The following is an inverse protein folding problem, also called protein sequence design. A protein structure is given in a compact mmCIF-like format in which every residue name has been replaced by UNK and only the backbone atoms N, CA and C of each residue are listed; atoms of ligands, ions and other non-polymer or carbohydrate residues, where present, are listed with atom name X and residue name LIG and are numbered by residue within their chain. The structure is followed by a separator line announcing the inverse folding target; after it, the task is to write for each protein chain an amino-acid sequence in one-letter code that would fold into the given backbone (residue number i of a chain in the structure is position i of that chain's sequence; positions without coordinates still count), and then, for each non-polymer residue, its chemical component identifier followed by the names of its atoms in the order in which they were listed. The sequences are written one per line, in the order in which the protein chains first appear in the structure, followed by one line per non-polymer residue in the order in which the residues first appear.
data_IF_289430298700
#
_entry.id   IF_289430298700
#
_cell.length_a   1.000
_cell.length_b   1.000
_cell.length_c   1.000
_cell.angle_alpha   90.00
_cell.angle_beta   90.00
_cell.angle_gamma   90.00
#
_symmetry.space_group_name_H-M   'P 1'
#
loop_
_entity.id
_entity.type
_entity.pdbx_description
1 polymer ?
#
# COMPACT_ATOMS: atom_id res chain seq x y z
N UNK A 1 37.38 -58.35 -50.46
CA UNK A 1 36.69 -57.31 -49.38
C UNK A 1 37.55 -56.58 -48.45
N UNK A 2 37.17 -55.33 -49.05
CA UNK A 2 37.26 -54.15 -48.02
C UNK A 2 35.81 -53.01 -48.21
N UNK A 3 35.27 -52.56 -47.10
CA UNK A 3 34.23 -52.33 -47.22
C UNK A 3 34.42 -50.80 -47.00
N UNK A 4 33.96 -49.93 -48.00
CA UNK A 4 34.32 -48.32 -48.15
C UNK A 4 32.70 -47.76 -47.33
N UNK A 5 33.24 -46.88 -45.99
CA UNK A 5 31.84 -46.78 -45.55
C UNK A 5 31.75 -44.88 -45.56
N UNK A 6 30.57 -44.69 -46.29
CA UNK A 6 30.57 -43.49 -46.57
C UNK A 6 29.69 -42.77 -45.42
N UNK A 7 30.46 -41.58 -45.13
CA UNK A 7 30.24 -40.32 -44.25
C UNK A 7 29.09 -39.82 -44.81
N UNK A 8 27.43 -39.63 -44.45
CA UNK A 8 26.84 -39.03 -44.39
C UNK A 8 26.77 -38.01 -43.32
N UNK A 9 27.28 -36.26 -44.19
CA UNK A 9 27.64 -34.84 -43.56
C UNK A 9 25.82 -34.66 -43.45
N UNK A 10 24.94 -34.78 -42.59
CA UNK A 10 23.78 -34.08 -41.99
C UNK A 10 24.06 -32.27 -41.97
N UNK A 11 23.40 -31.75 -42.98
CA UNK A 11 23.43 -30.30 -42.89
C UNK A 11 22.49 -29.88 -42.14
N UNK A 12 22.42 -29.80 -40.70
CA UNK A 12 21.30 -28.77 -40.06
C UNK A 12 21.16 -27.53 -40.78
N UNK A 13 20.05 -27.45 -41.27
CA UNK A 13 19.04 -25.87 -41.54
C UNK A 13 18.97 -25.68 -40.36
N UNK A 14 19.68 -24.74 -39.81
CA UNK A 14 19.47 -23.70 -38.68
C UNK A 14 18.63 -22.61 -39.51
N UNK A 15 17.16 -22.71 -38.88
CA UNK A 15 15.91 -21.54 -39.52
C UNK A 15 16.24 -20.76 -38.24
N UNK A 16 16.37 -19.02 -39.12
CA UNK A 16 16.42 -18.39 -37.97
C UNK A 16 15.76 -18.25 -37.20
N UNK A 17 15.91 -18.00 -36.21
CA UNK A 17 14.72 -17.43 -34.85
C UNK A 17 14.16 -15.85 -35.49
N UNK A 18 13.38 -15.68 -35.37
CA UNK A 18 12.94 -13.95 -36.05
C UNK A 18 12.64 -13.53 -34.48
N UNK A 19 13.59 -12.65 -33.85
CA UNK A 19 13.08 -12.10 -32.75
C UNK A 19 12.00 -11.46 -32.90
N UNK A 20 11.11 -12.09 -32.05
CA UNK A 20 9.71 -10.90 -31.73
C UNK A 20 10.10 -9.50 -31.14
N UNK A 21 9.76 -8.52 -31.81
CA UNK A 21 10.04 -7.33 -30.90
C UNK A 21 9.45 -7.32 -30.17
N UNK A 22 10.02 -7.09 -28.73
CA UNK A 22 9.69 -6.99 -27.35
C UNK A 22 9.49 -5.82 -26.80
N UNK A 23 7.78 -5.95 -26.67
CA UNK A 23 7.21 -4.43 -25.83
C UNK A 23 8.16 -4.52 -24.59
N UNK A 24 8.35 -3.59 -24.14
CA UNK A 24 9.04 -3.13 -22.91
C UNK A 24 7.89 -2.30 -22.03
N UNK A 25 7.45 -2.76 -20.84
CA UNK A 25 6.61 -2.12 -19.68
C UNK A 25 7.18 -1.53 -18.65
N UNK A 26 7.78 -0.14 -18.66
CA UNK A 26 8.78 0.21 -17.08
C UNK A 26 7.80 0.28 -16.24
N UNK A 27 7.93 -0.42 -14.87
CA UNK A 27 7.15 -0.20 -14.06
C UNK A 27 7.43 0.07 -12.86
N UNK A 28 7.20 1.70 -12.45
CA UNK A 28 7.54 2.20 -11.03
C UNK A 28 6.50 1.97 -9.86
N UNK A 29 7.35 1.52 -8.75
CA UNK A 29 6.04 1.11 -7.78
C UNK A 29 7.22 1.72 -6.26
N UNK A 30 6.22 2.24 -5.43
CA UNK A 30 6.43 2.63 -4.26
C UNK A 30 6.43 2.23 -3.27
N UNK A 31 7.31 1.95 -2.60
CA UNK A 31 6.77 1.30 -0.98
C UNK A 31 7.92 0.71 0.07
N UNK A 32 7.42 0.19 1.12
CA UNK A 32 8.58 -0.27 2.25
C UNK A 32 9.08 -1.31 1.87
N UNK A 33 10.54 -1.69 2.05
CA UNK A 33 10.90 -2.87 2.06
C UNK A 33 10.29 -3.86 2.66
N UNK A 34 10.21 -4.85 1.27
CA UNK A 34 9.49 -6.49 1.67
C UNK A 34 8.17 -5.91 1.16
N UNK A 35 7.15 -4.75 1.32
CA UNK A 35 6.41 -4.77 0.88
C UNK A 35 6.11 -4.73 -0.55
N UNK A 36 7.17 -4.09 -1.46
CA UNK A 36 7.16 -4.27 -2.98
C UNK A 36 8.00 -5.31 -3.73
N UNK A 37 8.37 -6.18 -3.06
CA UNK A 37 8.86 -7.40 -3.38
C UNK A 37 7.96 -8.44 -4.56
N UNK A 38 6.96 -8.31 -3.86
CA UNK A 38 6.06 -9.23 -4.67
C UNK A 38 5.73 -8.59 -6.23
N UNK A 39 5.69 -7.66 -6.50
CA UNK A 39 5.83 -6.69 -7.67
C UNK A 39 6.98 -7.43 -8.95
N UNK A 40 7.59 -7.83 -8.06
CA UNK A 40 9.28 -8.50 -9.20
C UNK A 40 8.64 -9.95 -9.18
N UNK A 41 8.27 -10.46 -7.79
CA UNK A 41 7.59 -12.15 -8.72
C UNK A 41 6.23 -11.87 -9.90
N UNK A 42 5.52 -10.96 -9.79
CA UNK A 42 4.38 -10.67 -10.28
C UNK A 42 5.05 -10.33 -11.74
N UNK A 43 6.40 -9.92 -11.31
CA UNK A 43 6.89 -9.34 -12.78
C UNK A 43 7.40 -10.56 -13.77
N UNK A 44 8.25 -11.20 -13.19
CA UNK A 44 8.98 -12.68 -13.19
C UNK A 44 7.89 -13.68 -14.28
N UNK A 45 7.13 -13.71 -13.10
CA UNK A 45 5.65 -14.51 -13.62
C UNK A 45 5.32 -14.39 -14.82
N UNK A 46 5.16 -12.94 -15.01
CA UNK A 46 4.40 -12.58 -15.94
C UNK A 46 5.31 -12.85 -17.59
N UNK A 47 6.68 -12.16 -17.35
CA UNK A 47 7.34 -12.17 -18.51
C UNK A 47 7.66 -13.76 -18.87
N UNK A 48 7.74 -14.82 -17.73
CA UNK A 48 7.76 -16.48 -18.35
C UNK A 48 6.62 -16.87 -19.00
N UNK A 49 5.32 -16.30 -18.46
CA UNK A 49 4.38 -15.96 -19.58
C UNK A 49 3.77 -15.73 -20.83
N UNK A 50 4.40 -14.66 -20.74
CA UNK A 50 4.57 -13.65 -22.39
C UNK A 50 5.63 -13.54 -22.68
N UNK A 51 6.11 -13.71 -23.81
CA UNK A 51 7.41 -14.03 -24.71
C UNK A 51 7.66 -12.84 -25.53
N UNK A 52 6.78 -12.30 -25.51
CA UNK A 52 6.66 -10.65 -26.56
C UNK A 52 6.72 -9.52 -25.67
N UNK A 53 6.44 -9.37 -24.13
CA UNK A 53 6.18 -8.42 -23.45
C UNK A 53 7.57 -8.53 -22.25
N UNK A 54 8.10 -7.39 -22.10
CA UNK A 54 8.88 -7.49 -20.88
C UNK A 54 8.77 -6.24 -19.71
N UNK A 55 7.83 -6.69 -18.58
CA UNK A 55 8.22 -5.66 -17.34
C UNK A 55 8.93 -6.04 -16.72
N UNK A 56 9.66 -4.60 -16.22
CA UNK A 56 10.89 -4.01 -15.55
C UNK A 56 10.41 -3.76 -14.49
N UNK A 57 10.30 -4.07 -13.12
CA UNK A 57 9.86 -3.14 -11.86
C UNK A 57 11.15 -2.44 -11.59
N UNK A 58 11.11 -1.32 -11.32
CA UNK A 58 11.99 -0.03 -10.58
C UNK A 58 10.81 0.16 -9.09
N UNK A 59 11.86 -0.14 -7.69
CA UNK A 59 11.27 -0.36 -6.61
C UNK A 59 12.05 1.44 -5.97
N UNK A 60 11.12 2.42 -5.61
CA UNK A 60 11.59 3.38 -4.69
C UNK A 60 10.70 3.49 -3.33
N UNK A 61 11.99 4.22 -2.41
CA UNK A 61 10.89 4.68 -1.38
C UNK A 61 10.01 5.71 -1.44
N UNK A 62 9.26 5.55 -0.92
CA UNK A 62 7.92 6.77 -0.61
C UNK A 62 8.55 8.24 -0.50
N UNK A 63 9.59 8.19 -0.06
CA UNK A 63 10.17 9.99 -0.05
C UNK A 63 10.89 10.55 -1.43
N UNK A 64 11.28 9.42 -2.20
CA UNK A 64 12.23 9.58 -3.15
C UNK A 64 11.19 9.55 -4.33
N UNK A 65 9.93 8.56 -4.28
CA UNK A 65 9.34 8.44 -5.54
C UNK A 65 8.60 9.20 -6.15
N UNK A 66 8.40 10.33 -5.02
CA UNK A 66 6.73 11.37 -5.72
C UNK A 66 7.77 12.61 -6.20
N UNK A 67 8.99 12.86 -5.74
CA UNK A 67 9.50 13.94 -6.22
C UNK A 67 10.25 13.72 -7.23
N UNK A 68 10.36 12.42 -7.84
CA UNK A 68 11.28 11.53 -9.15
C UNK A 68 9.88 11.01 -10.33
N UNK A 69 8.70 11.15 -9.88
CA UNK A 69 7.65 10.73 -10.80
C UNK A 69 6.99 12.16 -11.76
N UNK A 70 6.84 13.22 -11.23
CA UNK A 70 5.97 14.16 -11.71
C UNK A 70 7.41 14.77 -13.28
N UNK A 71 8.54 15.31 -12.60
CA UNK A 71 8.96 15.26 -13.61
C UNK A 71 9.14 14.34 -14.66
N UNK A 72 9.56 13.21 -14.28
CA UNK A 72 9.86 12.33 -15.57
C UNK A 72 8.62 12.16 -16.12
N UNK A 73 7.61 12.32 -16.15
CA UNK A 73 5.99 12.39 -16.26
C UNK A 73 5.81 13.18 -17.50
N UNK A 74 6.44 14.49 -17.22
CA UNK A 74 6.26 15.87 -17.84
C UNK A 74 7.60 15.80 -18.85
N UNK A 75 8.58 15.17 -18.67
CA UNK A 75 8.79 15.16 -19.95
C UNK A 75 8.94 13.99 -20.47
N UNK A 76 7.83 13.56 -20.81
CA UNK A 76 7.23 12.11 -21.71
C UNK A 76 8.01 10.96 -20.91
N UNK A 77 8.96 10.88 -20.00
CA UNK A 77 9.59 9.89 -19.54
C UNK A 77 9.20 8.94 -18.55
N UNK A 78 10.10 7.97 -18.04
CA UNK A 78 9.61 7.36 -16.74
C UNK A 78 8.90 6.38 -16.88
N UNK A 79 7.86 5.89 -16.20
CA UNK A 79 7.44 4.78 -16.17
C UNK A 79 6.30 4.50 -17.05
N UNK A 80 5.84 3.16 -17.66
CA UNK A 80 4.54 3.49 -18.33
C UNK A 80 3.26 2.89 -17.44
N UNK A 81 3.47 2.33 -16.51
CA UNK A 81 2.59 1.99 -15.37
C UNK A 81 3.23 2.12 -13.67
N UNK A 82 2.57 2.63 -12.93
CA UNK A 82 2.85 3.36 -11.80
C UNK A 82 1.59 3.20 -10.41
N UNK A 83 2.69 3.10 -9.74
CA UNK A 83 1.04 2.95 -8.28
C UNK A 83 1.42 4.19 -7.51
N UNK A 84 0.70 5.04 -7.03
CA UNK A 84 0.70 6.53 -6.81
C UNK A 84 -0.71 6.72 -5.93
N UNK A 85 -0.69 7.93 -4.83
CA UNK A 85 -1.75 8.38 -4.26
C UNK A 85 -2.95 8.55 -5.03
N UNK A 86 -4.31 8.35 -4.29
CA UNK A 86 -5.49 8.47 -4.80
C UNK A 86 -6.33 9.51 -4.51
N UNK A 87 -7.63 9.94 -4.59
CA UNK A 87 -8.38 10.81 -4.28
C UNK A 87 -8.00 12.76 -4.82
N UNK A 88 -8.91 13.17 -4.24
CA UNK A 88 -8.67 14.53 -5.22
C UNK A 88 -7.48 15.65 -4.97
N UNK A 89 -6.86 14.83 -4.08
CA UNK A 89 -5.42 15.66 -3.72
C UNK A 89 -4.33 15.52 -4.49
N UNK A 90 -3.14 14.09 -4.43
CA UNK A 90 -2.35 13.46 -4.81
C UNK A 90 -2.57 13.66 -6.77
N UNK A 91 -3.26 13.20 -7.45
CA UNK A 91 -3.25 12.66 -8.60
C UNK A 91 -3.39 13.94 -9.36
N UNK A 92 -4.35 15.11 -8.64
CA UNK A 92 -4.82 16.09 -9.53
C UNK A 92 -3.83 16.80 -10.43
N UNK A 93 -2.75 17.00 -9.61
CA UNK A 93 -1.59 17.77 -10.97
C UNK A 93 -1.57 16.88 -12.13
N UNK A 94 -1.21 15.43 -11.61
CA UNK A 94 -1.36 14.36 -12.97
C UNK A 94 -1.71 14.79 -14.15
N UNK A 95 -3.61 14.32 -13.85
CA UNK A 95 -4.71 14.45 -14.28
C UNK A 95 -4.85 15.81 -15.31
N UNK A 96 -4.67 17.42 -14.45
CA UNK A 96 -4.83 17.98 -14.89
C UNK A 96 -3.59 17.98 -16.40
N UNK A 97 -2.47 18.08 -15.68
CA UNK A 97 -1.33 18.45 -16.49
C UNK A 97 -1.76 17.39 -18.06
N UNK A 98 -2.51 16.68 -17.96
CA UNK A 98 -2.77 15.29 -18.93
C UNK A 98 -1.60 13.89 -18.79
N UNK A 99 -1.01 13.65 -17.92
CA UNK A 99 0.40 12.89 -18.31
C UNK A 99 -0.21 11.34 -17.24
N UNK A 100 -1.36 11.26 -17.31
CA UNK A 100 -2.37 9.70 -17.06
C UNK A 100 -3.17 9.86 -18.08
N UNK A 101 -3.24 8.41 -18.04
CA UNK A 101 -4.95 7.94 -19.35
C UNK A 101 -5.74 7.74 -18.14
N UNK A 102 -6.90 7.80 -19.42
CA UNK A 102 -8.12 7.99 -19.15
C UNK A 102 -8.12 6.25 -19.43
N UNK A 103 -8.86 5.77 -18.22
CA UNK A 103 -9.18 3.90 -18.15
C UNK A 103 -10.21 3.68 -17.97
N UNK A 104 -11.23 4.22 -18.36
CA UNK A 104 -12.89 4.18 -18.63
C UNK A 104 -13.08 3.41 -19.31
N UNK A 105 -12.51 2.94 -20.41
CA UNK A 105 -12.64 2.25 -21.92
C UNK A 105 -12.29 0.64 -20.76
N UNK A 106 -11.03 0.55 -20.36
CA UNK A 106 -10.57 -0.54 -19.91
C UNK A 106 -11.37 -0.99 -19.03
N UNK A 107 -12.24 -0.19 -17.99
CA UNK A 107 -12.75 -0.46 -16.72
C UNK A 107 -14.56 -1.31 -17.11
N UNK A 108 -14.80 -0.70 -18.40
CA UNK A 108 -15.41 -1.76 -19.05
C UNK A 108 -15.15 -2.89 -19.37
N UNK A 109 -14.25 -2.58 -20.34
CA UNK A 109 -13.65 -3.95 -21.38
C UNK A 109 -13.27 -5.16 -20.67
N UNK A 110 -12.47 -4.99 -19.80
CA UNK A 110 -11.76 -6.24 -18.68
C UNK A 110 -12.73 -6.38 -17.63
N UNK A 111 -13.91 -5.99 -17.38
CA UNK A 111 -15.21 -6.38 -16.70
C UNK A 111 -14.33 -5.98 -15.07
N UNK A 112 -14.06 -4.46 -15.02
CA UNK A 112 -13.32 -4.10 -13.49
C UNK A 112 -14.29 -3.68 -13.12
N UNK A 113 -15.55 -3.63 -13.81
CA UNK A 113 -17.05 -2.58 -13.29
C UNK A 113 -17.39 -4.16 -12.26
N UNK A 114 -17.09 -5.32 -12.38
CA UNK A 114 -17.78 -6.39 -11.52
C UNK A 114 -16.36 -6.57 -10.48
N UNK A 115 -15.63 -6.08 -10.81
CA UNK A 115 -14.04 -6.49 -9.49
C UNK A 115 -14.55 -4.95 -8.59
N UNK A 116 -14.26 -3.88 -9.21
CA UNK A 116 -13.83 -2.86 -7.86
C UNK A 116 -15.01 -2.34 -7.25
N UNK A 117 -14.97 -2.43 -6.15
CA UNK A 117 -16.25 -1.34 -5.22
C UNK A 117 -16.38 0.22 -5.37
N UNK A 118 -17.93 0.29 -5.92
CA UNK A 118 -18.20 1.95 -6.67
C UNK A 118 -17.53 3.05 -5.14
N UNK A 119 -16.97 2.82 -4.08
CA UNK A 119 -16.50 3.36 -3.03
C UNK A 119 -14.78 3.41 -3.45
N UNK A 120 -14.28 2.42 -4.18
CA UNK A 120 -12.94 2.35 -4.58
C UNK A 120 -12.83 3.29 -6.11
N UNK A 121 -13.95 3.22 -6.84
CA UNK A 121 -14.11 4.03 -7.99
C UNK A 121 -13.73 5.61 -8.15
N UNK A 122 -14.88 5.72 -6.73
CA UNK A 122 -15.26 7.20 -6.41
C UNK A 122 -13.98 7.93 -6.39
N UNK A 123 -12.73 7.28 -5.70
CA UNK A 123 -11.39 7.56 -5.56
C UNK A 123 -10.64 7.20 -6.28
N UNK A 124 -10.35 6.68 -7.56
CA UNK A 124 -9.66 6.91 -8.15
C UNK A 124 -10.59 7.46 -9.82
N UNK A 125 -11.20 8.08 -9.56
CA UNK A 125 -12.03 8.70 -10.88
C UNK A 125 -12.00 10.36 -10.56
N UNK A 126 -12.08 10.95 -11.55
CA UNK A 126 -12.58 12.23 -11.02
C UNK A 126 -13.07 12.70 -12.63
N UNK A 127 -14.21 13.87 -12.67
CA UNK A 127 -14.64 14.32 -13.97
C UNK A 127 -15.24 13.29 -14.64
N UNK A 128 -15.80 12.15 -14.36
CA UNK A 128 -16.72 11.06 -14.90
C UNK A 128 -15.65 10.23 -15.28
N UNK A 129 -14.30 9.99 -15.18
CA UNK A 129 -13.71 9.45 -16.09
C UNK A 129 -12.75 8.65 -14.96
N UNK A 130 -12.07 7.45 -15.03
CA UNK A 130 -11.60 6.19 -14.01
C UNK A 130 -10.23 7.09 -14.80
N UNK A 131 -9.09 7.08 -13.92
CA UNK A 131 -7.62 7.75 -13.98
C UNK A 131 -6.85 6.41 -13.58
N UNK A 132 -7.05 5.56 -12.73
CA UNK A 132 -6.18 4.35 -11.81
C UNK A 132 -7.07 3.16 -11.35
N UNK A 133 -6.63 2.57 -11.45
CA UNK A 133 -7.06 0.91 -10.63
C UNK A 133 -6.77 0.98 -9.58
N UNK A 134 -7.63 0.70 -8.60
CA UNK A 134 -7.48 0.48 -7.06
C UNK A 134 -6.82 -0.59 -6.85
N UNK A 135 -5.63 -0.84 -6.18
CA UNK A 135 -5.62 -2.95 -6.28
C UNK A 135 -5.93 -3.22 -4.86
N UNK A 136 -5.69 -2.64 -3.60
CA UNK A 136 -6.41 -3.13 -2.58
C UNK A 136 -7.01 -2.39 -1.57
N UNK A 137 -7.62 -2.91 -0.57
CA UNK A 137 -8.70 -2.46 1.08
C UNK A 137 -7.58 -2.53 1.73
N UNK A 138 -7.20 -1.49 2.78
CA UNK A 138 -6.62 -1.31 3.70
C UNK A 138 -7.30 -0.82 4.50
N UNK A 139 -6.61 -1.14 6.06
CA UNK A 139 -7.53 -0.46 7.12
C UNK A 139 -6.10 -0.36 8.41
N UNK A 140 -5.84 0.80 8.35
CA UNK A 140 -4.99 1.03 10.10
C UNK A 140 -5.59 0.90 11.14
N UNK A 141 -4.47 0.01 11.98
CA UNK A 141 -4.47 -0.14 12.99
C UNK A 141 -3.66 0.25 13.91
N UNK A 142 -3.67 -0.42 15.62
CA UNK A 142 -2.67 -0.25 16.55
C UNK A 142 -2.25 -1.29 16.51
N UNK A 143 -0.98 -1.52 15.96
CA UNK A 143 -0.12 -2.86 15.81
C UNK A 143 0.62 -2.93 17.10
N UNK A 144 0.98 -3.72 18.06
CA UNK A 144 0.86 -3.79 19.17
C UNK A 144 1.88 -5.34 19.64
N UNK A 145 3.12 -5.46 20.50
CA UNK A 145 3.58 -6.20 21.10
C UNK A 145 2.75 -7.10 21.80
N UNK A 146 2.44 -8.36 22.12
CA UNK A 146 1.64 -8.65 23.14
C UNK A 146 1.98 -9.12 24.07
N UNK A 147 3.54 -9.43 23.92
CA UNK A 147 4.96 -10.25 25.09
C UNK A 147 5.04 -8.92 26.05
N UNK A 148 5.07 -7.67 25.56
CA UNK A 148 5.08 -6.56 26.38
C UNK A 148 4.25 -5.70 27.14
N UNK A 149 2.67 -6.50 26.45
CA UNK A 149 1.20 -5.99 27.06
C UNK A 149 1.51 -7.05 27.88
N UNK A 150 1.78 -8.48 28.05
CA UNK A 150 1.54 -9.43 28.69
C UNK A 150 2.62 -9.73 30.26
N UNK A 151 3.75 -8.81 29.87
CA UNK A 151 4.71 -8.63 30.90
C UNK A 151 4.50 -7.55 31.86
N UNK A 152 3.91 -6.52 31.47
CA UNK A 152 3.21 -5.39 32.21
C UNK A 152 1.53 -5.19 32.53
N UNK A 153 1.31 -6.87 32.10
CA UNK A 153 -0.35 -6.76 32.90
C UNK A 153 -0.74 -5.77 32.10
N UNK A 154 -0.60 -5.55 30.93
CA UNK A 154 -1.82 -4.39 30.19
C UNK A 154 -2.42 -5.16 29.13
N UNK A 155 -3.89 -5.01 29.46
CA UNK A 155 -4.59 -5.64 27.99
C UNK A 155 -5.37 -4.87 27.39
N UNK A 156 -5.78 -4.96 25.87
CA UNK A 156 -5.58 -4.62 24.98
C UNK A 156 -6.84 -3.56 25.07
N UNK A 157 -6.62 -2.20 24.87
CA UNK A 157 -7.72 -0.89 25.41
C UNK A 157 -8.99 -1.03 24.47
N UNK A 158 -10.16 -1.10 24.48
CA UNK A 158 -11.43 -0.90 24.24
C UNK A 158 -12.23 0.55 24.42
N UNK A 159 -11.71 0.87 25.19
CA UNK A 159 -12.20 2.82 25.39
C UNK A 159 -11.01 3.33 25.78
N UNK A 160 -11.35 4.82 25.11
CA UNK A 160 -10.23 5.64 25.44
C UNK A 160 -9.33 6.11 26.78
N UNK A 161 -9.95 5.93 27.95
CA UNK A 161 -9.36 5.84 29.20
C UNK A 161 -8.18 4.84 29.69
N UNK A 162 -9.27 3.66 29.09
CA UNK A 162 -7.86 1.98 28.92
C UNK A 162 -7.14 2.39 28.18
N UNK A 163 -6.91 2.88 27.17
CA UNK A 163 -5.60 3.47 26.30
C UNK A 163 -4.80 4.38 27.02
N UNK A 164 -5.33 5.63 27.58
CA UNK A 164 -4.98 6.39 28.23
C UNK A 164 -3.71 5.64 29.25
N UNK A 165 -4.66 4.60 30.43
CA UNK A 165 -3.85 3.90 31.11
C UNK A 165 -2.86 2.76 30.76
N UNK A 166 -2.76 2.40 29.55
CA UNK A 166 -2.24 1.60 29.07
C UNK A 166 -0.79 2.36 28.66
N UNK A 167 -0.95 3.90 28.29
CA UNK A 167 0.36 4.30 27.39
C UNK A 167 0.90 5.13 28.95
N UNK A 168 0.11 5.16 29.90
CA UNK A 168 0.46 5.49 31.28
C UNK A 168 1.57 4.02 32.05
N UNK A 169 1.13 3.39 32.30
CA UNK A 169 1.49 2.24 32.53
C UNK A 169 2.78 1.54 31.72
N UNK A 170 3.36 1.60 30.23
CA UNK A 170 4.10 1.87 30.00
C UNK A 170 5.38 2.57 29.66
N UNK A 171 5.04 3.90 30.12
CA UNK A 171 5.73 5.39 30.24
C UNK A 171 6.25 4.86 32.12
N UNK A 172 5.33 3.78 32.58
CA UNK A 172 6.01 4.09 33.91
C UNK A 172 7.45 2.19 33.85
N UNK A 173 6.75 1.63 32.94
CA UNK A 173 7.53 0.41 32.74
C UNK A 173 8.97 0.99 32.61
N UNK A 174 9.30 2.29 32.15
CA UNK A 174 10.27 2.79 30.96
C UNK A 174 10.42 2.66 29.48
N UNK A 175 8.97 2.12 28.87
CA UNK A 175 9.00 2.52 27.34
C UNK A 175 8.77 3.90 27.20
N UNK A 176 9.63 4.94 26.93
CA UNK A 176 10.01 6.70 26.36
C UNK A 176 9.28 6.77 24.96
N UNK A 177 8.96 5.79 24.31
CA UNK A 177 8.16 5.68 23.20
C UNK A 177 6.75 4.86 22.80
N UNK A 178 6.14 4.75 24.27
CA UNK A 178 4.51 4.22 24.16
C UNK A 178 4.66 3.49 22.90
N UNK A 179 3.81 4.53 21.89
CA UNK A 179 3.68 4.56 20.24
C UNK A 179 4.84 5.17 19.81
N UNK A 180 5.41 4.46 18.54
CA UNK A 180 5.79 4.56 17.95
C UNK A 180 5.00 5.37 16.53
N UNK A 181 6.24 6.82 16.44
CA UNK A 181 5.70 7.77 15.42
C UNK A 181 6.85 8.24 13.72
N UNK A 182 6.82 7.79 13.59
CA UNK A 182 8.15 7.62 12.57
C UNK A 182 8.06 9.03 11.75
N UNK A 183 8.03 10.20 12.52
CA UNK A 183 7.43 11.64 11.96
C UNK A 183 8.08 12.58 11.11
N UNK A 184 9.85 11.92 11.00
CA UNK A 184 10.57 12.32 9.76
C UNK A 184 9.79 12.75 8.37
N UNK A 185 8.85 11.32 8.33
CA UNK A 185 8.68 11.08 6.92
C UNK A 185 7.49 11.61 6.66
N UNK A 186 6.34 12.39 7.56
CA UNK A 186 5.39 13.23 7.60
C UNK A 186 4.05 12.45 7.33
N UNK A 187 4.55 11.04 6.35
CA UNK A 187 2.68 10.70 6.17
C UNK A 187 2.30 9.62 7.15
N UNK A 188 2.91 8.84 8.24
CA UNK A 188 2.69 8.16 9.66
C UNK A 188 2.11 9.65 10.34
N UNK A 189 2.35 10.64 10.30
CA UNK A 189 1.81 11.68 11.26
C UNK A 189 0.39 12.31 10.45
N UNK A 190 0.07 12.19 9.04
CA UNK A 190 -1.38 12.20 8.37
C UNK A 190 -2.09 11.28 8.69
N UNK A 191 -1.45 9.89 8.78
CA UNK A 191 -2.68 8.49 9.35
C UNK A 191 -2.97 8.70 10.88
N UNK A 192 -2.47 9.79 11.52
CA UNK A 192 -3.02 10.05 12.74
C UNK A 192 -4.23 10.68 12.41
N UNK A 193 -3.79 12.03 11.66
CA UNK A 193 -4.58 13.27 11.99
C UNK A 193 -5.83 12.97 10.79
N UNK A 194 -5.65 12.26 9.87
CA UNK A 194 -6.89 11.23 8.85
C UNK A 194 -7.85 10.53 9.65
N UNK A 195 -7.63 9.48 10.60
CA UNK A 195 -8.30 8.94 11.28
C UNK A 195 -9.16 9.58 12.49
N UNK A 196 -8.07 10.40 13.10
CA UNK A 196 -9.17 11.54 14.22
C UNK A 196 -10.07 12.27 13.35
N UNK A 197 -9.29 12.77 11.92
CA UNK A 197 -11.08 14.16 11.09
C UNK A 197 -11.85 13.20 10.86
N UNK A 198 -11.59 11.89 10.25
CA UNK A 198 -12.70 11.20 10.28
C UNK A 198 -13.54 10.35 11.11
N UNK A 199 -12.95 10.32 12.57
CA UNK A 199 -13.79 10.13 13.99
C UNK A 199 -14.54 11.55 14.40
N UNK A 200 -13.94 12.27 14.13
CA UNK A 200 -14.47 13.89 14.13
C UNK A 200 -15.67 14.82 13.70
N UNK A 201 -15.35 14.45 12.18
CA UNK A 201 -16.31 15.09 11.64
C UNK A 201 -16.90 14.41 10.83
N UNK A 202 -16.76 12.95 10.87
CA UNK A 202 -17.56 11.84 10.01
C UNK A 202 -17.55 12.14 8.65
N UNK A 203 -18.01 10.92 7.77
CA UNK A 203 -18.00 11.16 6.38
C UNK A 203 -18.64 12.23 5.91
N UNK A 204 -19.76 12.84 6.19
CA UNK A 204 -20.10 13.58 5.38
C UNK A 204 -19.02 14.92 5.62
N UNK A 205 -18.67 15.33 6.89
CA UNK A 205 -17.65 16.58 7.23
C UNK A 205 -16.36 16.46 6.34
N UNK A 206 -15.70 15.10 6.15
CA UNK A 206 -14.86 14.91 4.91
C UNK A 206 -15.28 15.26 3.87
N UNK A 207 -16.19 14.37 3.40
CA UNK A 207 -17.08 15.13 2.42
C UNK A 207 -17.41 16.65 1.56
N UNK A 208 -17.64 17.23 2.64
CA UNK A 208 -17.95 18.81 2.69
C UNK A 208 -16.54 19.78 2.81
N UNK A 209 -15.60 19.12 3.31
CA UNK A 209 -13.93 19.78 3.13
C UNK A 209 -13.51 19.56 2.09
N UNK A 210 -13.53 18.40 1.44
CA UNK A 210 -12.98 17.87 0.24
C UNK A 210 -13.44 18.79 -0.85
N UNK A 211 -14.79 18.15 -1.13
CA UNK A 211 -15.92 19.05 -2.53
C UNK A 211 -17.03 19.61 -2.18
N UNK A 212 -17.21 20.28 -1.19
CA UNK A 212 -18.03 21.22 -0.63
C UNK A 212 -17.08 22.79 -0.32
N UNK A 213 -17.83 23.33 0.65
CA UNK A 213 -17.55 24.73 0.78
C UNK A 213 -16.93 24.27 2.76
N UNK A 214 -17.10 23.25 3.27
CA UNK A 214 -16.29 23.22 4.17
C UNK A 214 -14.57 23.79 4.92
N UNK A 215 -14.53 24.13 5.72
CA UNK A 215 -12.59 24.22 6.39
C UNK A 215 -12.19 23.65 7.01
N UNK A 216 -10.72 23.26 6.95
CA UNK A 216 -10.14 22.69 7.55
C UNK A 216 -9.96 23.56 9.06
N UNK A 217 -10.34 24.42 9.08
CA UNK A 217 -10.66 24.88 10.74
C UNK A 217 -12.28 25.42 11.37
N UNK A 218 -13.10 24.41 10.42
CA UNK A 218 -14.00 23.77 11.45
C UNK A 218 -14.21 23.07 12.68
N UNK A 219 -15.18 23.36 13.45
CA UNK A 219 -14.57 22.53 14.86
C UNK A 219 -14.17 21.10 14.90
N UNK A 220 -14.65 20.39 14.11
CA UNK A 220 -14.36 19.03 14.44
C UNK A 220 -13.13 18.53 13.73
N UNK A 221 -12.38 19.62 13.29
CA UNK A 221 -10.83 19.38 12.78
C UNK A 221 -10.20 19.79 13.48
N UNK A 222 -10.60 21.10 14.17
CA UNK A 222 -9.73 21.90 14.97
C UNK A 222 -9.71 20.55 16.62
N UNK A 223 -10.59 20.31 16.74
CA UNK A 223 -10.92 19.23 18.11
C UNK A 223 -9.63 18.18 17.73
N UNK A 224 -9.88 17.24 16.68
CA UNK A 224 -8.82 16.50 16.22
C UNK A 224 -7.30 16.81 16.14
N UNK A 225 -6.92 17.95 15.67
CA UNK A 225 -5.47 18.25 15.63
C UNK A 225 -5.65 18.77 17.08
N UNK A 226 -5.91 19.58 17.74
CA UNK A 226 -6.13 19.69 19.58
C UNK A 226 -5.66 18.44 19.93
N UNK A 227 -6.51 17.33 19.81
CA UNK A 227 -6.30 16.03 20.03
C UNK A 227 -5.01 15.60 20.04
N UNK A 228 -4.51 15.12 19.00
CA UNK A 228 -3.20 14.77 18.30
C UNK A 228 -2.18 15.51 18.99
N UNK A 229 -2.53 16.72 19.07
CA UNK A 229 -1.33 17.96 19.65
C UNK A 229 -1.04 17.23 21.23
N UNK A 230 -1.86 17.42 21.88
CA UNK A 230 -2.15 17.13 23.49
C UNK A 230 -1.60 15.62 23.71
N UNK A 231 -1.94 14.11 23.05
CA UNK A 231 -0.97 13.43 23.20
C UNK A 231 0.43 13.66 22.24
N UNK A 232 0.81 14.16 21.78
CA UNK A 232 2.46 14.74 21.44
C UNK A 232 3.26 15.16 22.68
N UNK A 233 2.54 16.24 23.47
CA UNK A 233 2.58 16.77 24.84
C UNK A 233 2.56 15.69 25.49
N UNK A 234 2.01 15.09 25.98
CA UNK A 234 1.56 14.09 26.79
C UNK A 234 2.68 12.65 27.05
N UNK A 235 3.40 13.17 25.71
CA UNK A 235 4.85 11.94 25.52
C UNK A 235 4.76 10.71 24.79
N UNK A 236 3.34 10.34 24.54
CA UNK A 236 2.94 9.34 24.10
C UNK A 236 3.59 9.03 22.49
N UNK A 237 4.59 9.64 22.07
CA UNK A 237 5.37 9.57 20.99
C UNK A 237 6.53 9.52 20.95
N UNK A 238 7.19 9.61 22.39
CA UNK A 238 8.39 9.91 22.73
C UNK A 238 8.94 11.34 22.80
N UNK A 239 10.12 11.70 22.88
CA UNK A 239 10.92 12.90 23.13
C UNK A 239 10.86 13.71 21.37
N UNK A 240 11.42 12.91 20.66
CA UNK A 240 11.63 13.58 19.47
C UNK A 240 11.02 12.49 18.10
N UNK A 241 9.77 12.51 17.80
CA UNK A 241 9.17 11.76 16.99
C UNK A 241 10.02 12.11 15.46
N UNK A 242 10.17 13.46 15.36
CA UNK A 242 10.75 14.03 14.14
C UNK A 242 11.79 14.10 13.75
N UNK A 243 12.49 13.43 14.46
CA UNK A 243 13.81 12.94 14.38
C UNK A 243 14.15 11.27 13.85
N UNK A 244 13.01 10.56 13.81
CA UNK A 244 13.12 9.25 13.85
C UNK A 244 11.83 8.99 12.35
N UNK A 245 12.71 8.29 11.11
CA UNK A 245 12.03 7.74 9.92
C UNK A 245 11.08 6.66 10.41
N UNK A 246 10.78 6.45 9.68
CA UNK A 246 9.61 5.19 9.27
C UNK A 246 10.21 4.02 9.72
N UNK A 247 10.85 3.70 8.68
CA UNK A 247 12.08 2.71 8.40
C UNK A 247 12.37 2.23 9.93
N UNK A 248 13.13 2.90 10.28
CA UNK A 248 14.26 3.11 12.02
C UNK A 248 13.21 2.42 13.02
N UNK A 249 12.09 3.39 12.76
CA UNK A 249 10.91 3.04 13.47
C UNK A 249 10.28 1.28 13.70
N UNK A 250 9.99 1.18 12.27
CA UNK A 250 9.54 -0.25 11.98
C UNK A 250 10.79 -1.50 12.67
N UNK A 251 11.79 -1.05 12.38
CA UNK A 251 13.11 -2.00 13.00
C UNK A 251 13.16 -2.04 14.35
N UNK A 252 12.95 -1.47 14.95
CA UNK A 252 13.13 -0.79 16.57
C UNK A 252 11.14 -1.43 16.88
N UNK A 253 10.04 -1.72 16.49
CA UNK A 253 9.19 -1.94 16.60
C UNK A 253 9.16 -4.10 16.33
N UNK A 254 9.79 -4.33 15.74
CA UNK A 254 9.92 -5.62 15.61
C UNK A 254 10.79 -6.08 15.81
N UNK A 255 12.04 -4.93 16.73
CA UNK A 255 13.07 -5.56 17.49
C UNK A 255 12.50 -5.01 19.28
N UNK A 256 10.91 -5.15 19.37
CA UNK A 256 10.76 -5.45 20.77
C UNK A 256 10.89 -4.12 21.76
N UNK A 257 11.49 -3.09 20.70
CA UNK A 257 11.83 -1.85 21.67
C UNK A 257 11.05 -1.13 21.78
N UNK A 258 9.93 -0.72 20.98
CA UNK A 258 8.48 0.23 20.85
C UNK A 258 7.28 -1.08 20.87
N UNK A 259 6.51 -0.79 22.37
CA UNK A 259 5.32 -1.70 22.38
C UNK A 259 4.06 -1.76 21.12
N UNK A 260 4.01 -0.57 20.88
CA UNK A 260 2.71 0.09 20.10
C UNK A 260 3.32 1.04 18.65
N UNK A 261 2.76 0.99 17.68
CA UNK A 261 2.68 1.73 16.21
C UNK A 261 1.32 1.46 15.40
N UNK A 262 0.90 2.75 15.29
CA UNK A 262 0.04 2.99 14.36
C UNK A 262 0.19 2.92 13.05
N UNK A 263 -0.02 2.56 12.03
CA UNK A 263 0.12 1.70 10.87
C UNK A 263 -0.77 1.26 10.30
N UNK A 264 -0.58 0.69 9.18
CA UNK A 264 -1.51 -0.28 8.02
C UNK A 264 -0.35 -1.55 7.71
N UNK A 265 -1.29 -2.83 6.76
CA UNK A 265 -0.99 -3.63 7.07
C UNK A 265 0.36 -4.00 5.98
N UNK A 266 0.84 -2.85 5.28
CA UNK A 266 2.24 -2.76 4.47
C UNK A 266 3.46 -3.47 5.45
N UNK A 267 2.99 -3.16 6.82
CA UNK A 267 4.20 -3.46 7.69
C UNK A 267 4.21 -5.11 7.86
N UNK A 268 3.47 -5.73 7.58
CA UNK A 268 3.70 -7.12 7.83
C UNK A 268 4.14 -8.04 6.70
N UNK A 269 4.60 -7.76 5.41
CA UNK A 269 5.42 -7.77 4.38
C UNK A 269 6.79 -8.53 5.59
N UNK A 270 7.81 -7.07 5.42
CA UNK A 270 8.85 -6.86 5.45
C UNK A 270 9.00 -7.04 7.54
N UNK A 271 7.67 -7.07 8.05
CA UNK A 271 7.95 -7.30 9.77
C UNK A 271 7.97 -8.87 10.15
N UNK A 272 7.25 -9.98 8.96
CA UNK A 272 7.46 -11.39 9.30
C UNK A 272 9.15 -11.79 9.43
N UNK A 273 9.55 -11.25 8.07
CA UNK A 273 11.36 -11.26 8.16
C UNK A 273 12.30 -10.41 9.15
N UNK A 274 11.60 -9.55 9.32
CA UNK A 274 12.27 -8.61 11.00
C UNK A 274 11.78 -9.34 12.06
N UNK A 275 10.88 -9.96 12.64
CA UNK A 275 10.54 -10.27 13.93
C UNK A 275 10.58 -12.09 13.89
N UNK A 276 10.78 -13.00 12.54
CA UNK A 276 11.00 -14.39 12.62
C UNK A 276 10.29 -15.10 13.58
N UNK A 277 10.73 -15.94 14.24
CA UNK A 277 9.83 -16.89 15.09
C UNK A 277 9.35 -15.87 16.38
N UNK A 278 9.47 -14.57 16.40
CA UNK A 278 8.93 -13.58 17.47
C UNK A 278 7.27 -12.86 16.13
N UNK A 279 7.01 -13.27 15.12
CA UNK A 279 6.23 -12.66 15.09
C UNK A 279 4.54 -13.30 15.27
N UNK A 280 4.86 -14.18 16.07
CA UNK A 280 3.32 -14.79 16.64
C UNK A 280 2.99 -13.61 17.96
N UNK A 281 4.19 -13.07 18.44
CA UNK A 281 4.50 -12.37 19.60
C UNK A 281 3.21 -10.79 18.87
N UNK A 282 3.47 -10.52 18.49
CA UNK A 282 2.44 -9.32 17.45
C UNK A 282 1.14 -9.34 17.06
N UNK A 283 0.58 -8.03 17.48
CA UNK A 283 -1.12 -8.70 16.61
C UNK A 283 -1.56 -6.79 16.52
N UNK A 284 -2.55 -6.63 16.04
CA UNK A 284 -3.25 -5.61 15.91
C UNK A 284 -4.46 -5.20 17.12
N UNK A 285 -4.90 -4.09 17.28
CA UNK A 285 -6.39 -3.98 17.40
C UNK A 285 -6.96 -2.51 17.10
N UNK A 286 -8.05 -2.13 17.00
CA UNK A 286 -8.12 -1.07 16.34
C UNK A 286 -8.57 0.13 17.25
N UNK A 287 -7.97 1.21 17.08
CA UNK A 287 -7.91 2.44 18.28
C UNK A 287 -9.19 2.46 18.75
N UNK A 288 -9.19 2.79 20.30
CA UNK A 288 -10.85 2.71 20.58
C UNK A 288 -11.50 4.43 20.42
N UNK A 289 -12.34 4.59 20.70
CA UNK A 289 -13.06 5.83 20.27
C UNK A 289 -12.56 6.80 21.28
N UNK A 290 -12.31 8.22 21.27
CA UNK A 290 -11.84 9.31 21.59
C UNK A 290 -13.13 10.03 22.45
N UNK A 291 -14.35 9.85 22.45
CA UNK A 291 -15.20 9.75 23.26
C UNK A 291 -16.50 8.76 23.30
N UNK A 292 -16.68 9.04 24.56
CA UNK A 292 -18.48 7.83 24.66
C UNK A 292 -19.62 7.74 23.45
N UNK A 293 -19.81 6.97 23.12
CA UNK A 293 -20.96 6.70 22.03
C UNK A 293 -20.43 7.27 20.66
N UNK A 294 -18.81 7.58 20.47
CA UNK A 294 -18.35 7.78 19.12
C UNK A 294 -18.50 7.08 18.04
N UNK A 295 -19.34 7.61 17.56
CA UNK A 295 -20.12 6.73 15.93
C UNK A 295 -18.35 5.89 14.89
N UNK A 296 -17.93 5.04 15.18
CA UNK A 296 -16.61 4.18 14.13
C UNK A 296 -17.08 4.32 13.07
N UNK A 297 -16.51 5.09 12.37
CA UNK A 297 -16.52 4.78 10.78
C UNK A 297 -14.64 4.44 10.48
N UNK A 298 -14.84 3.19 10.01
CA UNK A 298 -13.77 2.29 9.73
C UNK A 298 -13.01 3.33 8.24
N UNK A 299 -11.68 3.65 8.62
CA UNK A 299 -10.97 4.37 7.95
C UNK A 299 -10.35 3.49 7.26
N UNK A 300 -11.25 3.38 6.35
CA UNK A 300 -10.85 2.27 5.03
C UNK A 300 -9.65 2.91 3.61
N UNK A 301 -8.82 2.56 3.06
CA UNK A 301 -8.33 3.41 2.39
C UNK A 301 -7.99 2.29 0.95
N UNK A 302 -7.73 2.68 -0.23
CA UNK A 302 -7.31 1.80 -1.73
C UNK A 302 -5.86 1.87 -1.34
N UNK A 303 -4.94 1.23 -1.03
CA UNK A 303 -3.38 1.68 -0.57
C UNK A 303 -3.18 2.09 -2.11
N UNK A 304 -2.96 2.13 -3.33
CA UNK A 304 -2.73 2.99 -4.46
C UNK A 304 -3.78 2.42 -5.61
N UNK A 305 -3.31 3.77 -6.15
CA UNK A 305 -4.19 3.66 -7.34
C UNK A 305 -2.74 3.30 -8.51
N UNK A 306 -3.07 2.34 -9.52
CA UNK A 306 -2.47 1.97 -10.51
C UNK A 306 -2.46 3.01 -11.93
N UNK A 307 -1.53 3.95 -12.35
CA UNK A 307 -1.63 4.82 -13.56
C UNK A 307 -1.33 4.47 -14.42
N UNK A 308 -1.57 4.37 -15.57
CA UNK A 308 -0.69 4.31 -16.89
C UNK A 308 -0.50 5.75 -17.55
N UNK A 309 0.67 6.05 -17.06
CA UNK A 309 1.49 7.29 -18.37
C UNK A 309 0.56 7.15 -19.50
N UNK A 310 0.20 9.12 -19.80
CA UNK A 310 -1.00 8.58 -21.12
C UNK A 310 -0.12 8.84 -22.28
N UNK A 311 1.83 9.17 -22.57
CA UNK A 311 2.31 8.98 -23.60
C UNK A 311 3.07 7.73 -23.82
N UNK A 312 2.33 6.52 -23.01
CA UNK A 312 2.96 5.26 -23.23
C UNK A 312 3.03 4.47 -24.69
N UNK A 313 3.94 4.36 -25.15
CA UNK A 313 3.06 3.30 -26.55
C UNK A 313 3.20 1.73 -26.25
N UNK A 314 3.00 1.14 -24.88
CA UNK A 314 2.72 -0.17 -23.87
C UNK A 314 1.27 -0.26 -23.73
N UNK A 315 0.54 0.65 -24.26
CA UNK A 315 -0.85 0.82 -23.19
C UNK A 315 -1.44 -1.16 -22.93
N UNK A 316 -1.63 -1.51 -24.27
CA UNK A 316 -2.58 -2.25 -24.34
C UNK A 316 -1.82 -3.77 -22.89
N UNK A 317 -0.43 -3.51 -23.31
CA UNK A 317 1.10 -4.35 -22.30
C UNK A 317 0.41 -4.01 -21.00
N UNK A 318 0.85 -2.62 -20.60
CA UNK A 318 0.26 -2.48 -19.00
C UNK A 318 -0.95 -2.80 -18.53
N UNK A 319 -1.58 -2.71 -19.36
CA UNK A 319 -3.11 -2.94 -18.97
C UNK A 319 -3.38 -4.54 -18.54
N UNK A 320 -2.49 -5.20 -19.48
CA UNK A 320 -2.74 -6.89 -19.59
C UNK A 320 -1.88 -7.02 -18.19
N UNK A 321 -0.94 -6.57 -18.17
CA UNK A 321 0.21 -6.67 -16.56
C UNK A 321 -0.90 -6.17 -15.41
N UNK A 322 -1.54 -5.14 -15.40
CA UNK A 322 -2.90 -4.93 -14.40
C UNK A 322 -3.55 -6.10 -14.10
N UNK A 323 -4.45 -6.47 -15.21
CA UNK A 323 -5.15 -7.49 -15.14
C UNK A 323 -4.66 -9.21 -14.92
N UNK A 324 -3.05 -9.26 -14.94
CA UNK A 324 -2.73 -10.40 -14.18
C UNK A 324 -2.39 -10.27 -13.18
N UNK A 325 -1.76 -8.96 -12.62
CA UNK A 325 -1.43 -8.38 -11.37
C UNK A 325 -3.03 -8.74 -9.92
N UNK A 326 -4.31 -8.15 -10.63
CA UNK A 326 -5.02 -8.00 -9.84
C UNK A 326 -6.38 -8.33 -9.92
N UNK A 327 -6.33 -9.05 -11.23
CA UNK A 327 -7.82 -9.68 -11.49
C UNK A 327 -7.45 -11.39 -11.63
N UNK A 328 -6.36 -11.78 -12.20
CA UNK A 328 -5.90 -13.43 -12.24
C UNK A 328 -5.87 -13.91 -10.99
N UNK A 329 -6.25 -15.02 -10.51
CA UNK A 329 -6.18 -15.60 -9.35
C UNK A 329 -4.77 -15.89 -8.65
N UNK A 330 -3.83 -15.90 -9.64
CA UNK A 330 -2.61 -15.82 -9.44
C UNK A 330 -1.86 -15.22 -9.04
N UNK A 331 -2.10 -13.82 -9.91
CA UNK A 331 -1.75 -12.66 -9.07
C UNK A 331 -2.03 -12.30 -7.90
N UNK A 332 -3.57 -12.92 -7.79
CA UNK A 332 -4.33 -12.13 -6.14
C UNK A 332 -3.68 -13.49 -5.30
N UNK A 333 -3.11 -14.46 -5.80
CA UNK A 333 -2.71 -15.10 -4.74
C UNK A 333 -1.34 -14.75 -3.73
N UNK A 334 -0.57 -14.25 -5.01
CA UNK A 334 0.87 -13.69 -4.43
C UNK A 334 0.15 -12.76 -3.92
N UNK A 335 -0.26 -11.85 -3.79
CA UNK A 335 -0.78 -10.38 -3.82
C UNK A 335 -0.84 -10.89 -1.86
N UNK A 336 -1.93 -11.64 -1.98
CA UNK A 336 -3.09 -12.59 -0.35
C UNK A 336 -1.28 -13.13 0.23
N UNK A 337 -0.31 -13.75 -0.16
CA UNK A 337 0.71 -14.05 0.28
C UNK A 337 1.47 -13.28 1.11
N UNK A 338 1.69 -12.28 0.54
CA UNK A 338 2.42 -10.90 0.95
C UNK A 338 1.91 -10.14 1.77
N UNK A 339 0.90 -10.38 1.88
CA UNK A 339 -0.37 -9.32 3.22
C UNK A 339 -0.53 -8.55 2.42
N UNK A 340 -1.04 -8.35 1.10
CA UNK A 340 -2.02 -7.16 0.88
C UNK A 340 -3.19 -7.96 0.15
N UNK A 341 -4.28 -6.89 0.50
CA UNK A 341 -5.92 -7.43 0.35
C UNK A 341 -6.10 -6.94 -1.10
N UNK A 342 -6.37 -7.97 -2.16
CA UNK A 342 -6.78 -7.34 -3.79
C UNK A 342 -8.25 -6.64 -3.62
N UNK A 343 -8.94 -5.80 -4.23
CA UNK A 343 -10.30 -5.62 -4.29
C UNK A 343 -10.99 -6.38 -5.18
N UNK A 344 -11.96 -6.58 -4.63
CA UNK A 344 -13.11 -7.64 -5.39
C UNK A 344 -13.32 -8.78 -5.11
N UNK A 345 -14.12 -10.17 -5.30
CA UNK A 345 -14.36 -11.23 -4.93
C UNK A 345 -12.93 -12.14 -4.59
N UNK A 346 -12.46 -12.71 -3.60
CA UNK A 346 -11.22 -13.41 -3.36
C UNK A 346 -11.72 -15.07 -3.07
N UNK A 347 -12.98 -15.39 -3.40
CA UNK A 347 -13.02 -16.41 -2.87
C UNK A 347 -11.92 -17.54 -3.60
N UNK A 348 -11.46 -17.58 -5.05
CA UNK A 348 -10.97 -18.73 -5.65
C UNK A 348 -9.44 -18.36 -4.87
N UNK A 349 -9.31 -16.63 -4.89
CA UNK A 349 -7.60 -17.01 -4.71
C UNK A 349 -7.30 -17.37 -3.06
N UNK A 350 -8.44 -17.07 -1.63
CA UNK A 350 -8.29 -17.25 -0.44
C UNK A 350 -8.28 -18.91 -0.38
N UNK A 351 -9.02 -19.74 -1.19
CA UNK A 351 -8.81 -21.29 -0.99
C UNK A 351 -7.16 -21.95 -1.50
N UNK A 352 -6.18 -20.69 -1.74
CA UNK A 352 -4.90 -21.39 -2.10
C UNK A 352 -4.04 -20.39 -1.50
N UNK A 353 -4.47 -19.65 -1.36
CA UNK A 353 -3.45 -18.26 -0.56
C UNK A 353 -3.28 -18.37 1.18
N UNK A 354 -2.09 -18.80 1.33
CA UNK A 354 -0.91 -18.89 2.71
C UNK A 354 -0.78 -17.75 3.19
N UNK A 355 -2.10 -17.19 3.78
CA UNK A 355 -1.80 -15.65 4.08
C UNK A 355 -1.10 -15.56 5.76
N UNK A 356 0.11 -14.44 5.68
CA UNK A 356 0.86 -14.74 7.05
C UNK A 356 -0.33 -14.32 8.42
N UNK A 357 0.14 -15.03 9.42
CA UNK A 357 -0.79 -15.19 10.67
C UNK A 357 -1.23 -13.70 10.89
N UNK A 358 -0.69 -12.55 10.83
CA UNK A 358 -0.81 -10.96 10.79
C UNK A 358 -1.93 -10.73 9.82
N UNK A 359 -2.14 -11.11 8.66
CA UNK A 359 -3.11 -10.35 7.49
C UNK A 359 -3.96 -11.63 8.02
N UNK A 360 -4.42 -12.35 8.75
CA UNK A 360 -5.75 -13.42 8.71
C UNK A 360 -6.82 -12.60 9.93
#
# INVERSE_FOLDING_TARGET
MKNIAGAVFAASLAFPVMAIAQTEVVVWVAGEPGQTNVYDDLAEAYNAQNAGVTITVVKNTSDLFNPALIPALSAGEGPDLFSFGTGPGQPAALIKGGLVADLTDAYFEHGWSDTIPEGIVMQTSSDGKLWAFGNEVETTGMFYNKAIFAEHGVSVPTTWPEMEAAVATLMEAGYDTPIGLGAADKWPVSHWQSMMFGRYAGPEGIANVLFGDGAWTDAPFVAAATKLQDMGKSGWFGPNPVAIGYGELMDRFWAGEVPMTFTGPWVIGGGIAAAGDRVGDYSVFAVPPFEDDQQIHPTNSIGSGWYIRESSESMDAAIDFMNFMFVSVEGRVSLLNAGTIPVGPLDAALATAKMPPLAV
#
